data_IF_490898086878
#
_entry.id   IF_490898086878
#
_cell.length_a   1.000
_cell.length_b   1.000
_cell.length_c   1.000
_cell.angle_alpha   90.00
_cell.angle_beta   90.00
_cell.angle_gamma   90.00
#
_symmetry.space_group_name_H-M   'P 1'
#
loop_
_entity.id
_entity.type
_entity.pdbx_description
1 polymer ?
#
# COMPACT_ATOMS: atom_id res chain seq x y z
N UNK A 1 1.13 5.95 19.89
CA UNK A 1 2.07 4.54 19.34
C UNK A 1 0.83 4.52 18.08
N UNK A 2 1.73 4.24 16.67
CA UNK A 2 1.81 4.51 15.46
C UNK A 2 1.30 3.16 14.60
N UNK A 3 0.03 2.66 14.70
CA UNK A 3 0.01 0.93 13.65
C UNK A 3 -1.37 1.18 12.87
N UNK A 4 -0.56 0.91 11.47
CA UNK A 4 -1.59 0.77 10.83
C UNK A 4 -2.33 -0.52 10.09
N UNK A 5 -3.39 -1.17 10.07
CA UNK A 5 -3.79 -2.25 9.21
C UNK A 5 -4.91 -1.70 7.65
N UNK A 6 -4.35 -2.07 7.07
CA UNK A 6 -5.03 -1.84 5.43
C UNK A 6 -4.94 -2.99 4.44
N UNK A 7 -5.57 -3.07 4.01
CA UNK A 7 -6.52 -4.23 2.46
C UNK A 7 -6.24 -3.08 1.42
N UNK A 8 -5.70 -4.08 0.12
CA UNK A 8 -5.74 -3.15 -0.99
C UNK A 8 -4.69 -4.01 -1.61
N UNK A 9 -4.77 -3.42 -3.20
CA UNK A 9 -3.73 -3.86 -4.51
C UNK A 9 -2.88 -3.36 -4.52
N UNK A 10 -1.77 -3.99 -4.56
CA UNK A 10 -0.17 -3.48 -5.07
C UNK A 10 -0.74 -3.04 -6.88
N UNK A 11 0.32 -1.96 -6.63
CA UNK A 11 0.10 -1.62 -7.82
C UNK A 11 1.76 -0.79 -8.52
N UNK A 12 1.56 0.22 -8.93
CA UNK A 12 2.85 0.31 -9.44
C UNK A 12 4.24 1.19 -8.70
N UNK A 13 5.67 0.74 -8.86
CA UNK A 13 6.35 1.25 -8.17
C UNK A 13 6.23 2.94 -8.32
N UNK A 14 6.54 3.76 -7.61
CA UNK A 14 6.72 4.91 -7.94
C UNK A 14 8.10 5.69 -9.02
N UNK A 15 7.63 6.16 -9.63
CA UNK A 15 8.52 7.03 -11.09
C UNK A 15 10.25 7.43 -10.44
N UNK A 16 9.78 8.10 -9.64
CA UNK A 16 11.32 9.18 -8.96
C UNK A 16 11.40 8.47 -7.84
N UNK A 17 11.08 7.70 -7.17
CA UNK A 17 11.29 7.08 -5.81
C UNK A 17 11.03 5.38 -5.73
N UNK A 18 12.64 4.89 -6.41
CA UNK A 18 12.30 2.75 -6.37
C UNK A 18 11.87 2.15 -5.08
N UNK A 19 12.32 3.22 -3.83
CA UNK A 19 11.68 2.69 -2.54
C UNK A 19 10.46 2.50 -2.23
N UNK A 20 9.53 3.48 -2.95
CA UNK A 20 7.76 3.85 -2.86
C UNK A 20 7.32 2.31 -4.05
N UNK A 21 6.21 2.25 -3.49
CA UNK A 21 5.40 0.98 -4.38
C UNK A 21 4.36 1.30 -3.73
N UNK A 22 2.95 1.59 -4.62
CA UNK A 22 1.40 2.09 -4.35
C UNK A 22 0.95 0.82 -4.25
N UNK A 23 -0.28 1.36 -3.10
CA UNK A 23 -1.45 0.20 -2.96
C UNK A 23 -2.71 0.86 -3.09
N UNK A 24 -3.23 0.60 -3.81
CA UNK A 24 -4.75 0.70 -4.46
C UNK A 24 -5.97 0.37 -3.04
N UNK A 25 -6.32 0.86 -2.61
CA UNK A 25 -7.17 0.85 -2.04
C UNK A 25 -8.49 1.81 -2.25
N UNK A 26 -9.48 1.34 -2.91
CA UNK A 26 -10.83 1.72 -2.40
C UNK A 26 -11.91 2.11 -1.49
N UNK A 27 -12.47 3.15 -1.59
CA UNK A 27 -13.33 3.48 -0.74
C UNK A 27 -14.47 3.61 -1.03
N UNK A 28 -16.13 3.20 0.09
CA UNK A 28 -17.04 2.85 -0.51
C UNK A 28 -17.77 3.94 0.13
N UNK A 29 -17.88 5.07 -0.37
CA UNK A 29 -18.91 6.48 0.76
C UNK A 29 -20.34 5.95 0.82
N UNK A 30 -21.26 5.80 -0.33
CA UNK A 30 -22.59 5.74 0.12
C UNK A 30 -23.43 4.42 -0.96
N UNK A 31 -24.17 4.06 0.34
CA UNK A 31 -25.50 3.25 -0.07
C UNK A 31 -26.34 3.75 -0.81
N UNK A 32 -26.27 5.41 -1.21
CA UNK A 32 -27.21 5.62 -2.01
C UNK A 32 -26.92 5.96 -3.66
N UNK A 33 -25.67 6.19 -3.60
CA UNK A 33 -24.83 6.84 -4.72
C UNK A 33 -24.00 5.95 -5.48
N UNK A 34 -23.11 4.87 -4.69
CA UNK A 34 -22.79 3.75 -5.16
C UNK A 34 -21.25 4.35 -6.06
N UNK A 35 -21.11 5.39 -4.96
CA UNK A 35 -19.44 6.19 -5.48
C UNK A 35 -18.99 5.72 -4.47
N UNK A 36 -17.55 5.24 -5.50
CA UNK A 36 -16.44 4.82 -4.81
C UNK A 36 -15.58 5.99 -5.15
N UNK A 37 -14.28 5.88 -4.60
CA UNK A 37 -13.15 6.72 -4.79
C UNK A 37 -11.57 6.00 -4.01
N UNK A 38 -11.00 6.40 -5.11
CA UNK A 38 -9.29 5.08 -4.74
C UNK A 38 -8.64 6.20 -4.25
N UNK A 39 -7.62 5.76 -3.15
CA UNK A 39 -6.81 6.22 -2.57
C UNK A 39 -5.31 5.26 -3.19
N UNK A 40 -4.10 5.73 -3.68
CA UNK A 40 -3.10 5.49 -3.75
C UNK A 40 -2.11 5.90 -2.86
N UNK A 41 -1.94 4.67 -2.10
CA UNK A 41 -1.30 5.12 -1.01
C UNK A 41 0.49 4.34 -0.92
N UNK A 42 1.35 5.35 -0.82
CA UNK A 42 2.76 5.23 -0.52
C UNK A 42 3.03 4.10 0.37
N UNK A 43 3.65 2.82 -0.31
CA UNK A 43 4.41 1.98 0.89
C UNK A 43 5.90 1.89 0.66
N UNK A 44 6.70 1.92 1.73
CA UNK A 44 7.99 1.51 1.98
C UNK A 44 8.22 -0.02 2.71
N UNK A 45 9.20 -0.61 2.42
CA UNK A 45 9.47 -1.90 3.11
C UNK A 45 10.30 -1.35 4.46
N UNK A 46 10.37 -2.19 5.31
CA UNK A 46 10.65 -2.14 6.98
C UNK A 46 11.89 -1.48 6.84
N UNK A 47 12.62 -1.69 6.26
CA UNK A 47 14.60 -1.38 5.94
C UNK A 47 14.51 -0.01 4.87
N UNK A 48 13.39 0.02 4.27
CA UNK A 48 13.11 1.32 3.13
C UNK A 48 14.10 1.13 2.20
N UNK A 49 14.62 -0.02 1.33
CA UNK A 49 15.41 -0.58 0.40
C UNK A 49 14.19 -1.08 -0.71
N UNK A 50 14.70 -0.82 -1.59
CA UNK A 50 13.28 -1.04 -2.97
C UNK A 50 13.74 -2.89 -2.91
N UNK A 51 13.29 -3.61 -1.61
CA UNK A 51 13.28 -4.92 -1.79
C UNK A 51 12.64 -5.26 -0.59
N UNK A 52 12.46 -6.48 -0.42
CA UNK A 52 11.19 -7.53 0.18
C UNK A 52 9.51 -7.47 -1.04
N UNK A 53 9.26 -8.10 -0.40
CA UNK A 53 7.61 -8.89 -0.45
C UNK A 53 7.15 -8.23 -1.44
N UNK A 54 6.76 -6.48 -1.05
CA UNK A 54 6.01 -5.63 -1.79
C UNK A 54 6.63 -4.95 -2.90
N UNK A 55 7.64 -5.68 -3.07
CA UNK A 55 8.14 -5.47 -4.53
C UNK A 55 8.28 -6.74 -5.22
N UNK A 56 8.31 -7.61 -4.52
CA UNK A 56 8.51 -9.19 -5.99
C UNK A 56 6.88 -9.70 -6.23
N UNK A 57 5.63 -8.95 -5.50
CA UNK A 57 4.70 -9.85 -5.01
C UNK A 57 4.24 -8.83 -7.07
N UNK A 58 3.36 -9.73 -7.98
CA UNK A 58 2.68 -9.12 -9.12
C UNK A 58 1.82 -7.66 -9.16
N UNK A 59 1.94 -6.79 -10.18
CA UNK A 59 0.50 -5.75 -9.97
C UNK A 59 -0.97 -6.65 -10.08
N UNK A 60 -1.25 -5.93 -8.70
CA UNK A 60 -2.95 -6.12 -9.08
C UNK A 60 -3.31 -7.57 -7.56
N UNK A 61 -2.15 -7.74 -7.45
CA UNK A 61 -1.93 -8.67 -5.90
C UNK A 61 -2.72 -8.31 -4.97
N UNK A 62 -3.98 -8.80 -4.41
CA UNK A 62 -4.13 -7.98 -2.85
C UNK A 62 -3.65 -8.66 -1.96
N UNK A 63 -2.87 -7.72 -0.89
CA UNK A 63 -2.26 -7.74 0.04
C UNK A 63 -3.06 -7.44 2.07
N UNK A 64 -2.61 -7.76 2.61
CA UNK A 64 -3.34 -7.31 4.06
C UNK A 64 -2.35 -6.70 4.48
N UNK A 65 -1.77 -5.49 5.41
CA UNK A 65 -0.69 -4.80 5.27
C UNK A 65 -0.73 -4.57 6.42
N UNK A 66 0.32 -4.94 7.28
CA UNK A 66 0.54 -3.94 9.31
C UNK A 66 1.73 -3.67 8.56
N UNK A 67 1.99 -2.12 9.67
CA UNK A 67 2.90 -1.09 9.76
C UNK A 67 2.09 -0.02 10.20
N UNK A 68 3.08 0.93 9.89
CA UNK A 68 3.44 2.45 10.61
C UNK A 68 3.50 3.67 9.85
N UNK A 69 3.23 4.65 10.07
CA UNK A 69 2.99 5.88 9.48
C UNK A 69 4.53 6.61 9.72
N UNK A 70 5.23 6.69 8.86
CA UNK A 70 6.36 7.94 9.20
C UNK A 70 6.49 8.90 7.80
N UNK A 71 7.50 10.02 8.26
CA UNK A 71 7.19 10.54 7.12
C UNK A 71 8.94 10.53 6.17
N UNK A 72 8.76 10.06 4.58
CA UNK A 72 9.72 10.15 4.22
C UNK A 72 9.88 11.27 2.73
N UNK A 73 10.51 11.99 2.65
CA UNK A 73 11.14 13.44 1.70
C UNK A 73 9.90 14.02 2.08
N UNK A 74 9.34 14.33 2.97
CA UNK A 74 8.32 15.06 3.55
C UNK A 74 7.10 14.93 3.06
N UNK A 75 6.77 13.34 2.78
CA UNK A 75 5.38 12.76 2.58
C UNK A 75 4.86 11.52 3.37
N UNK A 76 3.70 11.15 4.04
CA UNK A 76 3.30 10.65 4.31
C UNK A 76 3.28 8.79 3.75
N UNK A 77 4.29 8.07 4.50
CA UNK A 77 3.73 6.68 3.89
C UNK A 77 3.72 5.54 4.79
N UNK A 78 3.49 4.46 4.48
CA UNK A 78 3.26 3.39 5.79
C UNK A 78 4.20 2.33 4.94
N UNK A 79 5.32 2.62 6.26
CA UNK A 79 6.27 1.50 6.52
C UNK A 79 5.69 -0.04 6.87
N UNK A 80 6.49 -1.00 6.00
CA UNK A 80 5.48 -2.35 5.95
C UNK A 80 6.18 -3.01 6.77
N UNK A 81 6.02 -3.41 7.69
CA UNK A 81 6.34 -4.43 8.92
C UNK A 81 5.97 -6.19 9.06
N UNK A 82 4.60 -6.12 8.02
CA UNK A 82 4.49 -7.30 8.24
C UNK A 82 3.26 -6.96 6.70
N UNK A 83 3.31 -8.22 5.76
CA UNK A 83 2.29 -7.94 4.42
C UNK A 83 1.77 -9.57 4.06
N UNK A 84 0.79 -9.75 4.29
CA UNK A 84 0.30 -11.23 3.76
C UNK A 84 -0.21 -11.12 2.12
N UNK A 85 0.00 -12.28 1.21
CA UNK A 85 -0.90 -12.20 -0.13
C UNK A 85 -2.05 -13.08 0.18
N UNK A 86 -3.27 -12.54 -0.07
CA UNK A 86 -4.31 -12.87 0.12
C UNK A 86 -5.05 -14.52 -1.04
N UNK A 87 -4.23 -14.14 -2.02
CA UNK A 87 -4.14 -15.15 -3.08
C UNK A 87 -5.72 -14.69 -4.15
N UNK A 88 -5.66 -13.59 -4.05
CA UNK A 88 -6.81 -12.92 -4.75
C UNK A 88 -5.63 -11.50 -5.78
N UNK A 89 -5.99 -11.14 -6.67
CA UNK A 89 -5.91 -10.67 -7.65
C UNK A 89 -7.15 -9.50 -7.98
N UNK A 90 -7.28 -8.21 -7.60
CA UNK A 90 -8.07 -6.82 -8.18
C UNK A 90 -8.33 -6.85 -9.57
#
# INVERSE_FOLDING_TARGET
>A
MNSVSIIGALKQVDEKDPRIRYLFVERIYSTISFNSEIDLIPLVNWNKEPSGEIFVFPDSTMVAIRGRIETLNQKLVIVVETITNLGLKY
#
